data_IF_278044068693
#
_entry.id   IF_278044068693
#
_cell.length_a   1.000
_cell.length_b   1.000
_cell.length_c   1.000
_cell.angle_alpha   90.00
_cell.angle_beta   90.00
_cell.angle_gamma   90.00
#
_symmetry.space_group_name_H-M   'P 1'
#
loop_
_entity.id
_entity.type
_entity.pdbx_description
1 polymer ?
#
# COMPACT_ATOMS: atom_id res chain seq x y z
N UNK A 1 14.19 -24.65 -15.63
CA UNK A 1 12.88 -24.09 -14.91
C UNK A 1 13.14 -22.30 -14.59
N UNK A 2 12.21 -21.90 -14.64
CA UNK A 2 12.08 -20.29 -14.09
C UNK A 2 12.19 -20.18 -12.66
N UNK A 3 13.03 -19.55 -12.17
CA UNK A 3 13.21 -19.56 -10.71
C UNK A 3 11.88 -18.65 -10.13
N UNK A 4 10.88 -19.48 -9.76
CA UNK A 4 9.87 -18.88 -9.06
C UNK A 4 10.27 -18.23 -7.97
N UNK A 5 9.82 -16.74 -7.62
CA UNK A 5 10.16 -16.03 -6.48
C UNK A 5 8.58 -15.87 -5.51
N UNK A 6 9.08 -15.88 -4.62
CA UNK A 6 7.64 -16.29 -3.53
C UNK A 6 7.27 -15.33 -2.78
N UNK A 7 6.14 -14.65 -2.38
CA UNK A 7 5.67 -13.36 -1.09
C UNK A 7 5.00 -14.34 -0.44
N UNK A 8 4.92 -14.15 0.92
CA UNK A 8 4.58 -14.84 1.82
C UNK A 8 3.12 -13.98 2.82
N UNK A 9 2.33 -13.98 3.02
CA UNK A 9 1.11 -13.34 2.97
C UNK A 9 0.67 -14.39 4.25
N UNK A 10 0.53 -13.02 5.62
CA UNK A 10 0.20 -14.22 6.89
C UNK A 10 -1.58 -13.26 7.16
N UNK A 11 -2.30 -13.87 7.23
CA UNK A 11 -4.40 -13.21 7.74
C UNK A 11 -3.76 -13.65 8.93
N UNK A 12 -4.15 -12.63 9.41
CA UNK A 12 -4.56 -13.07 11.27
C UNK A 12 -6.43 -12.53 11.17
N UNK A 13 -7.27 -13.25 11.37
CA UNK A 13 -9.17 -12.83 11.56
C UNK A 13 -10.24 -13.44 12.26
N UNK A 14 -10.75 -13.17 13.22
CA UNK A 14 -11.57 -14.04 13.88
C UNK A 14 -12.71 -14.48 13.23
N UNK A 15 -13.11 -13.96 11.81
CA UNK A 15 -14.02 -14.50 11.19
C UNK A 15 -13.42 -15.92 10.03
N UNK A 16 -13.70 -17.22 10.70
CA UNK A 16 -13.45 -18.24 9.43
C UNK A 16 -13.92 -18.02 8.70
N UNK A 17 -14.72 -17.53 7.87
CA UNK A 17 -14.95 -17.42 6.58
C UNK A 17 -13.64 -15.98 5.54
N UNK A 18 -13.90 -15.27 6.36
CA UNK A 18 -12.55 -14.27 5.72
C UNK A 18 -11.53 -14.87 5.52
N UNK A 19 -10.75 -15.89 6.83
CA UNK A 19 -9.94 -16.35 6.40
C UNK A 19 -9.90 -17.48 5.12
N UNK A 20 -10.67 -18.51 5.14
CA UNK A 20 -10.60 -19.19 3.88
C UNK A 20 -11.43 -18.65 3.01
N UNK A 21 -11.66 -17.55 2.62
CA UNK A 21 -11.74 -16.77 1.32
C UNK A 21 -10.75 -16.55 1.05
N UNK A 22 -10.30 -15.10 1.72
CA UNK A 22 -8.43 -14.91 1.89
C UNK A 22 -7.60 -16.02 0.97
N UNK A 23 -7.65 -17.15 2.03
CA UNK A 23 -6.44 -17.91 1.58
C UNK A 23 -6.87 -18.82 0.32
N UNK A 24 -8.28 -19.22 0.12
CA UNK A 24 -8.20 -19.59 -1.57
C UNK A 24 -8.35 -18.97 -2.15
N UNK A 25 -8.65 -17.54 -2.40
CA UNK A 25 -8.03 -16.59 -3.25
C UNK A 25 -6.71 -16.03 -3.68
N UNK A 26 -5.58 -16.22 -2.30
CA UNK A 26 -4.63 -15.65 -2.42
C UNK A 26 -3.73 -16.60 -2.64
N UNK A 27 -3.32 -18.08 -2.10
CA UNK A 27 -2.79 -19.22 -2.27
C UNK A 27 -2.61 -19.26 -3.78
N UNK A 28 -1.02 -19.51 -4.02
CA UNK A 28 -0.82 -20.13 -5.75
C UNK A 28 -1.40 -18.79 -6.86
N UNK A 29 -1.61 -17.41 -5.71
CA UNK A 29 -1.91 -16.51 -7.39
C UNK A 29 -0.85 -16.20 -7.35
N UNK A 30 0.08 -16.28 -8.92
CA UNK A 30 0.76 -16.02 -9.80
C UNK A 30 0.65 -14.17 -10.52
N UNK A 31 1.78 -13.50 -10.44
CA UNK A 31 1.96 -12.41 -10.51
C UNK A 31 2.83 -12.39 -11.00
N UNK A 32 2.62 -11.98 -12.59
CA UNK A 32 3.75 -11.57 -13.49
C UNK A 32 3.96 -10.12 -13.17
N UNK A 33 5.77 -10.46 -12.62
CA UNK A 33 6.41 -9.52 -13.14
C UNK A 33 7.05 -8.83 -14.18
N UNK A 34 7.52 -7.47 -14.62
CA UNK A 34 7.76 -6.83 -16.18
C UNK A 34 9.01 -7.57 -16.37
N UNK A 35 9.07 -9.28 -15.79
CA UNK A 35 10.57 -9.97 -16.20
C UNK A 35 10.00 -11.82 -16.49
N UNK A 36 10.86 -12.07 -16.66
CA UNK A 36 10.72 -13.94 -16.56
C UNK A 36 10.74 -14.22 -15.21
N UNK A 37 10.38 -13.34 -14.22
CA UNK A 37 10.19 -14.02 -12.80
C UNK A 37 8.90 -13.99 -12.68
N UNK A 38 8.35 -14.90 -12.26
CA UNK A 38 6.74 -15.17 -11.74
C UNK A 38 7.05 -15.07 -10.22
N UNK A 39 6.37 -14.14 -9.12
CA UNK A 39 6.13 -14.15 -8.24
C UNK A 39 5.08 -15.28 -7.79
N UNK A 40 5.08 -15.79 -6.86
CA UNK A 40 3.90 -16.64 -6.25
C UNK A 40 3.51 -16.59 -4.71
N UNK A 41 2.44 -16.29 -4.67
CA UNK A 41 1.50 -16.01 -3.49
C UNK A 41 1.79 -17.33 -2.33
N UNK A 42 2.06 -17.24 -1.26
CA UNK A 42 1.77 -18.35 -0.32
C UNK A 42 1.38 -17.54 1.16
N UNK A 43 0.07 -18.37 1.34
CA UNK A 43 -0.50 -17.89 2.86
C UNK A 43 -0.32 -18.98 3.78
N UNK A 44 -0.04 -17.83 4.96
CA UNK A 44 -0.65 -18.52 6.37
C UNK A 44 -1.57 -17.88 6.73
N UNK A 45 -2.80 -18.77 7.36
CA UNK A 45 -4.22 -17.78 8.10
C UNK A 45 -4.07 -18.35 9.37
N UNK A 46 -4.50 -17.45 10.33
CA UNK A 46 -4.39 -17.36 11.60
C UNK A 46 -5.92 -17.12 11.84
N UNK A 47 -6.66 -18.72 12.35
CA UNK A 47 -7.91 -17.75 12.60
C UNK A 47 -7.66 -17.89 14.33
N UNK A 48 -8.41 -16.51 14.73
CA UNK A 48 -8.01 -16.15 15.85
C UNK A 48 -9.59 -16.79 16.99
N UNK A 49 -9.21 -17.06 18.02
CA UNK A 49 -10.41 -17.78 18.58
C UNK A 49 -10.52 -17.56 20.10
N UNK A 50 -11.62 -17.63 20.76
CA UNK A 50 -11.39 -16.82 22.15
C UNK A 50 -12.31 -18.05 22.78
N UNK A 51 -11.78 -18.00 24.39
CA UNK A 51 -12.98 -19.19 25.29
C UNK A 51 -13.20 -18.13 26.52
N UNK A 52 -14.05 -18.59 26.67
CA UNK A 52 -14.54 -17.71 27.95
C UNK A 52 -13.61 -18.16 29.08
N UNK A 53 -13.43 -17.45 30.01
CA UNK A 53 -13.06 -18.08 31.51
C UNK A 53 -14.36 -17.94 32.19
N UNK A 54 -14.91 -18.72 33.41
CA UNK A 54 -15.72 -18.39 34.30
C UNK A 54 -15.62 -18.20 35.09
N UNK A 55 -16.00 -17.30 35.51
CA UNK A 55 -15.72 -16.97 37.09
C UNK A 55 -17.82 -16.72 37.45
N UNK A 56 -17.64 -17.38 38.44
CA UNK A 56 -19.10 -17.04 39.43
C UNK A 56 -19.23 -16.65 39.90
N UNK A 57 -19.02 -15.13 39.78
CA UNK A 57 -19.65 -14.17 41.12
C UNK A 57 -20.12 -13.21 40.91
N UNK A 58 -21.39 -13.17 41.42
CA UNK A 58 -22.30 -11.72 40.98
C UNK A 58 -21.68 -10.14 40.82
N UNK A 59 -21.02 -9.91 39.54
CA UNK A 59 -20.90 -8.59 39.35
C UNK A 59 -19.46 -8.39 38.31
N UNK A 60 -18.79 -9.93 37.79
CA UNK A 60 -17.56 -9.77 37.45
C UNK A 60 -17.68 -9.99 36.01
N UNK A 61 -17.00 -9.45 35.43
CA UNK A 61 -17.19 -8.92 33.74
C UNK A 61 -16.42 -10.73 33.07
N UNK A 62 -17.57 -11.03 32.23
CA UNK A 62 -16.71 -12.40 31.49
C UNK A 62 -15.37 -11.93 31.05
N UNK A 63 -14.19 -12.82 31.22
CA UNK A 63 -13.13 -12.71 31.01
C UNK A 63 -12.81 -13.36 30.06
N UNK A 64 -11.93 -13.31 28.99
CA UNK A 64 -11.92 -14.31 27.97
C UNK A 64 -10.29 -14.46 27.39
N UNK A 65 -9.64 -15.27 26.82
CA UNK A 65 -8.28 -15.92 26.24
C UNK A 65 -8.58 -16.25 25.23
N UNK A 66 -7.47 -15.70 24.42
CA UNK A 66 -6.81 -16.45 23.44
C UNK A 66 -6.98 -18.34 23.48
N UNK A 67 -6.89 -19.16 22.66
CA UNK A 67 -7.19 -20.61 22.77
C UNK A 67 -6.08 -20.98 22.17
N UNK A 68 -5.23 -22.20 22.83
CA UNK A 68 -4.61 -22.80 22.18
C UNK A 68 -4.27 -23.27 20.32
N UNK A 69 -5.15 -23.39 19.88
CA UNK A 69 -5.45 -23.44 18.50
C UNK A 69 -5.00 -22.04 17.84
N UNK A 70 -5.10 -21.04 18.45
CA UNK A 70 -4.41 -19.63 17.82
C UNK A 70 -2.99 -19.31 18.41
N UNK A 71 -2.78 -20.05 19.67
CA UNK A 71 -1.15 -20.38 19.37
C UNK A 71 -0.37 -21.24 18.15
N UNK A 72 -0.65 -22.44 18.36
CA UNK A 72 -0.07 -22.89 17.33
C UNK A 72 -0.25 -23.10 15.84
N UNK A 73 -1.47 -22.08 15.72
CA UNK A 73 -1.08 -21.01 14.47
C UNK A 73 -0.55 -20.02 14.23
N UNK A 74 -0.07 -19.34 15.45
CA UNK A 74 1.14 -18.52 15.32
C UNK A 74 2.15 -18.53 15.27
N UNK A 75 2.73 -19.77 15.90
CA UNK A 75 3.65 -20.66 16.12
C UNK A 75 4.27 -21.44 14.54
N UNK A 76 3.19 -21.80 13.78
CA UNK A 76 3.09 -22.01 12.64
C UNK A 76 3.40 -21.23 11.46
N UNK A 77 2.35 -20.29 11.94
CA UNK A 77 2.79 -19.23 10.38
C UNK A 77 3.98 -18.38 10.52
N UNK A 78 4.91 -18.28 12.07
CA UNK A 78 6.06 -17.69 11.90
C UNK A 78 7.24 -18.84 11.62
N UNK A 79 7.03 -19.76 11.35
CA UNK A 79 8.12 -20.50 10.59
C UNK A 79 8.26 -19.75 9.65
N UNK A 80 7.95 -18.87 8.61
CA UNK A 80 8.46 -18.03 7.76
C UNK A 80 8.02 -16.77 7.83
N UNK A 81 9.29 -15.48 7.57
CA UNK A 81 8.85 -14.38 7.86
C UNK A 81 7.48 -14.25 6.79
N UNK A 82 7.08 -12.95 7.44
CA UNK A 82 5.73 -12.37 6.69
C UNK A 82 6.38 -11.40 5.64
N UNK A 83 5.90 -11.17 4.01
CA UNK A 83 6.13 -10.14 3.35
C UNK A 83 5.25 -9.20 2.92
N UNK A 84 4.24 -9.84 3.44
CA UNK A 84 3.04 -8.86 4.42
C UNK A 84 1.80 -9.31 5.16
N UNK A 85 1.36 -8.70 5.64
CA UNK A 85 0.44 -8.84 6.86
C UNK A 85 -1.31 -8.53 6.51
N UNK A 86 -2.08 -9.13 6.49
CA UNK A 86 -3.38 -8.65 7.03
C UNK A 86 -4.04 -8.87 7.95
N UNK A 87 -4.53 -8.21 8.89
CA UNK A 87 -4.93 -8.48 10.47
C UNK A 87 -6.27 -7.37 9.96
N UNK A 88 -7.23 -8.18 10.45
CA UNK A 88 -8.51 -7.58 11.36
C UNK A 88 -8.40 -7.34 12.52
N UNK A 89 -8.22 -5.75 13.33
CA UNK A 89 -8.19 -5.30 13.89
C UNK A 89 -9.31 -5.21 15.23
N UNK A 90 -10.47 -5.92 15.15
CA UNK A 90 -11.13 -6.29 16.13
C UNK A 90 -11.47 -7.73 16.17
N UNK A 91 -11.44 -7.69 16.96
CA UNK A 91 -11.80 -9.88 17.23
C UNK A 91 -12.94 -10.07 18.26
N UNK A 92 -14.16 -10.18 18.04
CA UNK A 92 -15.18 -10.28 18.85
C UNK A 92 -15.87 -11.85 19.15
N UNK A 93 -15.87 -12.75 20.08
CA UNK A 93 -16.83 -13.68 20.15
C UNK A 93 -17.82 -13.53 19.33
N UNK A 94 -18.33 -14.52 18.88
CA UNK A 94 -20.02 -14.70 18.31
C UNK A 94 -21.04 -14.29 18.95
N UNK A 95 -21.00 -14.57 20.29
CA UNK A 95 -21.77 -14.44 21.91
C UNK A 95 -21.95 -12.88 22.06
N UNK A 96 -20.57 -12.82 22.14
CA UNK A 96 -20.59 -10.94 22.84
C UNK A 96 -20.80 -10.40 21.73
N UNK A 97 -20.51 -10.38 20.32
CA UNK A 97 -21.04 -9.77 19.05
C UNK A 97 -22.35 -9.63 19.04
N UNK A 98 -23.45 -11.19 19.45
CA UNK A 98 -24.66 -10.89 19.48
C UNK A 98 -25.34 -9.72 20.67
N UNK A 99 -25.05 -9.73 21.56
CA UNK A 99 -25.11 -9.18 23.00
C UNK A 99 -24.83 -7.39 22.38
N UNK A 100 -23.87 -6.73 21.76
CA UNK A 100 -23.42 -5.86 21.32
C UNK A 100 -24.25 -5.26 20.02
N UNK A 101 -24.42 -6.54 19.44
CA UNK A 101 -25.50 -5.96 18.04
C UNK A 101 -26.85 -5.95 18.60
N UNK A 102 -27.35 -6.33 20.00
CA UNK A 102 -28.51 -6.05 20.46
C UNK A 102 -28.63 -4.63 21.07
N UNK A 103 -27.67 -4.34 21.76
CA UNK A 103 -27.02 -2.77 22.73
C UNK A 103 -26.81 -2.06 21.68
N UNK A 104 -26.49 -2.07 20.40
CA UNK A 104 -26.63 -0.80 19.50
C UNK A 104 -27.85 -0.42 18.71
N UNK A 105 -28.49 -1.21 19.02
CA UNK A 105 -30.38 -1.37 18.75
C UNK A 105 -31.22 0.00 19.86
N UNK A 106 -30.37 -0.27 20.74
CA UNK A 106 -31.01 0.33 21.93
C UNK A 106 -30.44 1.48 23.00
N UNK A 107 -29.44 2.32 22.05
CA UNK A 107 -28.88 3.29 22.57
C UNK A 107 -28.14 3.54 24.03
N UNK A 108 -27.68 2.59 24.21
CA UNK A 108 -27.56 2.46 25.80
C UNK A 108 -26.23 1.66 26.14
N UNK A 109 -24.74 2.31 25.75
CA UNK A 109 -23.88 1.96 26.27
C UNK A 109 -22.54 2.83 26.90
N UNK A 110 -22.45 2.72 27.73
CA UNK A 110 -21.28 3.42 28.44
C UNK A 110 -20.10 2.80 28.58
N UNK A 111 -19.21 3.83 28.25
CA UNK A 111 -17.72 4.02 28.06
C UNK A 111 -16.81 2.64 28.44
N UNK A 112 -17.00 2.23 29.89
CA UNK A 112 -16.58 1.52 30.90
C UNK A 112 -17.00 -0.13 30.30
N UNK A 113 -18.38 0.06 29.52
CA UNK A 113 -18.49 -1.51 29.33
C UNK A 113 -18.01 -1.69 27.46
N UNK A 114 -17.37 -0.71 26.84
CA UNK A 114 -16.74 -1.12 25.51
C UNK A 114 -15.22 -1.16 25.65
N UNK A 115 -14.30 -1.15 27.12
CA UNK A 115 -13.08 -0.68 26.63
C UNK A 115 -12.57 -2.49 27.12
N UNK A 116 -13.30 -3.42 27.72
CA UNK A 116 -12.96 -4.74 28.24
C UNK A 116 -13.40 -5.91 27.18
N UNK A 117 -13.73 -5.42 26.19
CA UNK A 117 -15.23 -6.35 25.30
C UNK A 117 -15.01 -6.55 23.85
N UNK A 118 -13.95 -5.87 23.31
CA UNK A 118 -13.47 -5.64 21.71
C UNK A 118 -11.80 -6.40 22.11
N UNK A 119 -11.11 -7.28 21.53
CA UNK A 119 -9.89 -8.06 22.03
C UNK A 119 -9.79 -7.29 20.45
N UNK A 120 -8.22 -7.16 20.33
CA UNK A 120 -7.73 -6.32 18.91
C UNK A 120 -5.83 -7.37 19.16
N UNK A 121 -5.43 -6.66 17.83
CA UNK A 121 -4.07 -7.19 17.76
C UNK A 121 -3.14 -6.81 18.97
N UNK A 122 -3.33 -5.81 19.53
CA UNK A 122 -1.98 -5.59 20.66
C UNK A 122 -2.74 -6.74 21.90
N UNK A 123 -3.92 -7.11 22.30
CA UNK A 123 -4.20 -7.88 23.06
C UNK A 123 -3.40 -9.59 22.82
N UNK A 124 -3.82 -9.77 21.41
CA UNK A 124 -3.10 -11.25 20.64
C UNK A 124 -1.69 -10.89 21.37
N UNK A 125 -1.17 -9.90 21.10
CA UNK A 125 0.43 -9.59 21.26
C UNK A 125 0.35 -9.47 22.73
N UNK A 126 0.04 -8.95 23.69
CA UNK A 126 0.29 -8.97 24.70
C UNK A 126 0.09 -10.57 25.60
N UNK A 127 -0.93 -10.84 25.56
CA UNK A 127 -1.37 -12.40 25.42
C UNK A 127 0.00 -13.54 25.35
N UNK A 128 0.18 -13.48 23.79
CA UNK A 128 1.20 -14.09 23.68
C UNK A 128 3.05 -13.92 24.08
N UNK A 129 2.68 -12.76 24.49
CA UNK A 129 3.75 -12.63 25.20
C UNK A 129 4.10 -12.88 26.67
N UNK A 130 3.13 -13.16 27.09
CA UNK A 130 2.57 -13.63 28.34
C UNK A 130 2.43 -15.18 28.59
N UNK A 131 2.36 -15.65 27.48
CA UNK A 131 1.80 -17.72 27.49
C UNK A 131 2.54 -18.30 27.76
N UNK A 132 2.63 -19.04 28.94
CA UNK A 132 3.80 -20.17 29.21
C UNK A 132 4.19 -21.66 28.37
N UNK A 133 4.86 -21.97 28.36
CA UNK A 133 5.60 -23.06 27.85
C UNK A 133 5.68 -22.87 26.49
N UNK A 134 5.86 -21.77 25.94
CA UNK A 134 6.55 -20.97 24.43
C UNK A 134 8.10 -21.23 24.62
N UNK A 135 8.71 -21.95 23.81
CA UNK A 135 10.53 -21.75 23.84
C UNK A 135 10.75 -20.29 23.47
N UNK A 136 11.94 -20.19 24.11
CA UNK A 136 12.42 -18.81 23.58
C UNK A 136 12.92 -18.41 21.96
N UNK A 137 13.37 -19.62 21.22
CA UNK A 137 13.37 -19.36 19.93
C UNK A 137 11.89 -19.67 19.43
N UNK A 138 10.92 -20.09 19.76
CA UNK A 138 9.68 -20.26 19.67
C UNK A 138 8.89 -18.72 19.34
N UNK A 139 9.29 -18.11 20.40
CA UNK A 139 8.44 -16.59 20.91
C UNK A 139 10.05 -15.71 19.98
N UNK A 140 10.69 -15.45 20.36
CA UNK A 140 11.82 -14.67 19.36
C UNK A 140 11.69 -14.91 17.93
N UNK A 141 11.36 -15.86 17.14
CA UNK A 141 10.69 -16.40 15.96
C UNK A 141 9.57 -15.43 15.43
N UNK A 142 8.50 -16.02 16.81
CA UNK A 142 7.17 -15.93 16.04
C UNK A 142 7.39 -13.90 16.31
N UNK A 143 7.74 -13.37 17.25
CA UNK A 143 8.46 -11.77 17.17
C UNK A 143 8.68 -11.37 16.08
N UNK A 144 9.98 -11.56 15.48
CA UNK A 144 10.72 -11.38 14.27
C UNK A 144 9.96 -11.43 12.90
N UNK A 145 9.09 -12.49 12.66
CA UNK A 145 8.51 -12.77 11.59
C UNK A 145 7.16 -12.26 11.23
N UNK A 146 6.43 -11.57 12.34
CA UNK A 146 4.77 -11.12 12.38
C UNK A 146 5.01 -10.06 13.19
N UNK A 147 5.51 -10.04 14.66
CA UNK A 147 4.86 -8.42 15.29
C UNK A 147 6.01 -7.66 15.30
N UNK A 148 6.95 -7.79 15.05
CA UNK A 148 8.37 -7.52 14.81
C UNK A 148 8.83 -7.16 13.30
N UNK A 149 8.02 -7.22 12.60
CA UNK A 149 8.64 -7.27 11.35
C UNK A 149 8.46 -5.75 10.42
N UNK A 150 9.30 -5.18 9.90
CA UNK A 150 9.60 -3.91 9.17
C UNK A 150 8.93 -4.00 7.94
N UNK A 151 7.79 -5.16 7.39
CA UNK A 151 6.88 -5.49 6.82
C UNK A 151 5.47 -4.57 6.44
N UNK A 152 4.97 -4.29 5.42
CA UNK A 152 3.71 -4.04 5.31
C UNK A 152 2.93 -4.59 6.56
N UNK A 153 1.98 -3.62 6.68
CA UNK A 153 0.56 -4.54 7.67
C UNK A 153 -0.85 -3.39 7.24
N UNK A 154 -1.64 -4.65 6.71
CA UNK A 154 -2.50 -4.05 6.34
C UNK A 154 -4.02 -4.15 7.40
N UNK A 155 -4.51 -3.28 8.11
CA UNK A 155 -5.30 -3.35 9.59
C UNK A 155 -6.32 -3.35 8.76
N UNK A 156 -7.52 -4.33 8.94
CA UNK A 156 -8.89 -3.18 8.13
C UNK A 156 -9.79 -4.08 8.94
N UNK A 157 -10.89 -3.20 9.08
CA UNK A 157 -12.63 -3.57 9.32
C UNK A 157 -13.22 -3.05 8.74
N UNK A 158 -14.37 -3.92 9.30
CA UNK A 158 -15.68 -3.65 8.76
C UNK A 158 -16.42 -3.80 10.23
N UNK A 159 -16.69 -1.78 9.90
CA UNK A 159 -17.71 -2.05 11.37
C UNK A 159 -18.85 -0.98 11.14
N UNK A 160 -20.15 -1.97 11.05
CA UNK A 160 -21.47 -1.30 10.45
C UNK A 160 -21.83 -0.53 11.48
N UNK A 161 -22.99 0.68 10.63
CA UNK A 161 -23.33 1.74 11.24
C UNK A 161 -23.65 1.18 12.73
N UNK A 162 -23.36 2.69 13.35
CA UNK A 162 -23.79 2.30 14.93
C UNK A 162 -23.06 2.07 16.07
N UNK A 163 -22.46 0.70 15.41
CA UNK A 163 -21.52 -0.10 15.92
C UNK A 163 -20.12 0.58 16.24
N UNK A 164 -20.06 1.65 15.93
CA UNK A 164 -19.10 2.82 16.28
C UNK A 164 -18.95 3.10 17.62
N UNK A 165 -20.45 3.63 17.97
CA UNK A 165 -20.55 3.74 19.31
C UNK A 165 -20.29 2.95 20.10
N UNK A 166 -20.37 1.58 20.05
CA UNK A 166 -20.19 0.48 20.99
C UNK A 166 -18.86 0.25 20.84
N UNK A 167 -18.31 0.18 19.70
CA UNK A 167 -16.83 -0.37 19.69
C UNK A 167 -15.84 0.78 19.71
N UNK A 168 -15.96 2.25 19.88
CA UNK A 168 -15.39 3.05 19.72
C UNK A 168 -15.19 3.79 18.46
N UNK A 169 -14.31 4.68 17.58
CA UNK A 169 -13.98 5.19 16.66
C UNK A 169 -12.90 4.38 16.25
N UNK A 170 -13.09 4.59 14.83
CA UNK A 170 -11.82 3.08 14.17
C UNK A 170 -10.66 4.30 14.20
N UNK A 171 -10.58 5.38 14.11
CA UNK A 171 -9.16 5.81 14.52
C UNK A 171 -8.58 5.81 16.21
N UNK A 172 -8.90 5.63 17.23
CA UNK A 172 -8.62 4.73 18.42
C UNK A 172 -8.72 3.22 18.43
N UNK A 173 -9.12 2.39 17.37
CA UNK A 173 -9.14 1.10 17.47
C UNK A 173 -7.95 0.74 16.90
N UNK A 174 -7.49 1.52 15.55
CA UNK A 174 -6.71 1.46 14.41
C UNK A 174 -4.89 1.46 15.29
N UNK A 175 -5.33 2.68 16.02
CA UNK A 175 -4.14 2.94 16.95
C UNK A 175 -3.56 2.21 18.24
N UNK A 176 -4.69 1.68 18.23
CA UNK A 176 -5.02 0.34 19.35
C UNK A 176 -4.07 -1.16 18.74
N UNK A 177 -4.32 -1.18 17.86
CA UNK A 177 -3.96 -2.58 17.07
C UNK A 177 -2.30 -2.09 16.56
N UNK A 178 -2.31 -0.70 15.96
CA UNK A 178 -0.74 -0.49 15.06
C UNK A 178 0.26 -0.91 16.56
N UNK A 179 0.02 -0.62 17.90
CA UNK A 179 0.65 -0.86 19.10
C UNK A 179 0.79 -2.61 19.14
N UNK A 180 0.73 -3.41 18.13
CA UNK A 180 1.09 -4.67 18.28
C UNK A 180 2.42 -5.12 17.22
N UNK A 181 2.43 -3.70 16.33
CA UNK A 181 2.92 -3.86 15.04
C UNK A 181 4.45 -2.56 15.16
N UNK A 182 4.79 -2.56 16.14
CA UNK A 182 5.84 -1.38 16.39
C UNK A 182 6.69 -0.30 15.69
N UNK A 183 6.81 -1.75 14.52
CA UNK A 183 8.25 -1.17 13.47
C UNK A 183 7.19 -2.03 11.69
N UNK A 184 6.52 -2.13 12.06
CA UNK A 184 5.39 -2.12 10.81
C UNK A 184 5.08 -0.78 9.64
N UNK A 185 5.36 -0.66 8.57
CA UNK A 185 4.40 0.04 7.78
C UNK A 185 3.20 -0.29 7.62
N UNK A 186 2.40 0.79 8.45
CA UNK A 186 1.02 0.36 8.54
C UNK A 186 -0.19 1.18 7.91
N UNK A 187 -0.87 0.50 6.95
CA UNK A 187 -1.73 0.75 6.19
C UNK A 187 -3.34 0.33 6.84
N UNK A 188 -3.61 1.37 7.82
CA UNK A 188 -5.41 1.17 8.00
C UNK A 188 -6.35 1.38 7.09
N UNK A 189 -7.27 0.49 6.80
CA UNK A 189 -8.67 0.55 5.66
C UNK A 189 -9.95 -0.11 6.45
N UNK A 190 -10.90 1.09 5.97
CA UNK A 190 -12.17 0.94 6.08
C UNK A 190 -12.98 0.26 5.43
N UNK A 191 -13.06 -1.40 5.38
CA UNK A 191 -13.49 -1.93 4.39
C UNK A 191 -14.98 -1.65 4.04
N UNK A 192 -15.80 -1.07 5.21
CA UNK A 192 -17.25 -1.53 5.24
C UNK A 192 -17.29 -0.27 3.73
N UNK A 193 -16.67 1.22 4.10
CA UNK A 193 -16.45 2.63 3.07
C UNK A 193 -15.80 1.85 1.59
N UNK A 194 -14.68 1.24 1.66
CA UNK A 194 -14.32 1.02 0.58
C UNK A 194 -15.15 0.00 -0.16
N UNK A 195 -15.58 -1.18 0.09
CA UNK A 195 -16.12 -1.96 -0.12
C UNK A 195 -17.52 -1.98 -0.81
N UNK A 196 -18.50 -0.99 -0.52
CA UNK A 196 -19.81 -0.83 -0.02
C UNK A 196 -20.12 0.42 0.15
N UNK A 197 -20.82 1.25 -0.99
CA UNK A 197 -20.57 2.73 -1.42
C UNK A 197 -22.31 3.02 -0.09
N UNK A 198 -23.07 2.33 0.16
CA UNK A 198 -24.48 2.12 0.80
C UNK A 198 -24.25 1.34 2.26
N UNK A 199 -25.67 1.50 2.71
CA UNK A 199 -26.23 0.88 4.01
C UNK A 199 -26.45 -0.10 3.72
N UNK A 200 -26.95 -0.63 2.36
CA UNK A 200 -27.40 -2.21 1.97
C UNK A 200 -27.02 -3.24 2.20
N UNK A 201 -25.34 -3.18 2.36
CA UNK A 201 -25.13 -4.18 3.22
C UNK A 201 -24.73 -4.17 4.58
N UNK A 202 -24.65 -3.27 5.63
CA UNK A 202 -25.04 -2.46 6.55
C UNK A 202 -25.96 -3.28 7.67
N UNK A 203 -24.68 -4.33 7.95
CA UNK A 203 -25.77 -5.50 9.28
C UNK A 203 -25.92 -4.40 10.68
N UNK A 204 -27.35 -4.01 11.30
CA UNK A 204 -28.69 -5.52 11.11
C UNK A 204 -29.27 -5.53 10.45
N UNK A 205 -29.08 -5.05 9.04
CA UNK A 205 -30.56 -5.22 7.80
C UNK A 205 -31.06 -6.82 7.53
N UNK A 206 -32.14 -7.28 8.00
CA UNK A 206 -31.99 -8.80 7.79
C UNK A 206 -33.05 -8.51 6.40
N UNK A 207 -32.88 -7.89 5.81
CA UNK A 207 -33.34 -7.60 4.57
C UNK A 207 -32.54 -7.77 3.33
N UNK A 208 -31.13 -8.09 3.65
CA UNK A 208 -30.39 -7.76 3.16
C UNK A 208 -30.43 -9.00 1.71
N UNK A 209 -30.27 -8.89 0.37
CA UNK A 209 -29.99 -9.97 -0.76
C UNK A 209 -29.21 -11.20 0.09
N UNK A 210 -27.79 -10.67 0.61
CA UNK A 210 -26.60 -10.83 0.67
C UNK A 210 -26.57 -11.81 1.77
N UNK A 211 -25.73 -13.17 1.30
CA UNK A 211 -25.18 -14.00 2.27
C UNK A 211 -24.30 -13.65 3.13
N UNK A 212 -24.10 -14.10 4.21
CA UNK A 212 -22.66 -13.87 5.25
C UNK A 212 -21.36 -14.21 4.32
N UNK A 213 -21.30 -14.81 3.46
CA UNK A 213 -20.07 -15.18 2.85
C UNK A 213 -19.41 -14.08 1.70
N UNK A 214 -20.44 -13.25 1.08
CA UNK A 214 -20.36 -11.88 0.10
C UNK A 214 -19.42 -10.96 0.52
N UNK A 215 -19.39 -10.69 1.72
CA UNK A 215 -18.41 -9.30 2.29
C UNK A 215 -16.68 -10.02 2.53
N UNK A 216 -16.54 -11.66 2.50
CA UNK A 216 -15.27 -12.29 2.99
C UNK A 216 -15.17 -12.74 2.01
N UNK A 217 -16.42 -12.38 0.44
CA UNK A 217 -15.65 -12.65 -0.50
C UNK A 217 -15.13 -11.71 -1.70
N UNK A 218 -16.02 -10.78 -1.56
CA UNK A 218 -15.36 -8.83 -1.73
C UNK A 218 -13.93 -8.31 -0.94
N UNK A 219 -13.89 -8.87 0.49
CA UNK A 219 -12.23 -8.61 1.20
C UNK A 219 -11.71 -9.46 0.54
N UNK A 220 -11.95 -10.77 0.08
CA UNK A 220 -10.66 -11.38 -0.92
C UNK A 220 -10.49 -10.82 -1.93
N UNK A 221 -11.36 -10.28 -3.07
CA UNK A 221 -10.94 -9.66 -4.59
C UNK A 221 -10.60 -8.24 -4.23
N UNK A 222 -10.47 -7.74 -3.17
CA UNK A 222 -9.77 -6.59 -2.88
C UNK A 222 -8.29 -6.91 -2.15
N UNK A 223 -8.23 -7.90 -1.30
CA UNK A 223 -6.87 -7.76 -0.86
C UNK A 223 -6.05 -8.65 -2.37
N UNK A 224 -6.44 -9.68 -2.85
CA UNK A 224 -6.05 -9.70 -4.06
C UNK A 224 -5.46 -8.33 -5.01
N UNK A 225 -5.50 -7.79 -5.49
CA UNK A 225 -5.50 -6.61 -5.55
C UNK A 225 -4.20 -5.90 -4.59
N UNK A 226 -4.57 -5.40 -3.44
CA UNK A 226 -3.43 -5.09 -2.97
C UNK A 226 -2.18 -5.86 -2.61
N UNK A 227 -1.91 -6.95 -2.48
CA UNK A 227 -1.20 -8.03 -2.85
C UNK A 227 -0.54 -8.31 -4.33
N UNK A 228 -0.92 -7.82 -5.07
CA UNK A 228 -0.50 -7.80 -6.57
C UNK A 228 0.44 -6.55 -6.57
N UNK A 229 -0.43 -5.03 -6.00
CA UNK A 229 0.56 -3.78 -5.97
C UNK A 229 1.68 -3.98 -4.71
N UNK A 230 1.43 -4.66 -3.76
CA UNK A 230 2.59 -4.82 -2.81
C UNK A 230 3.63 -5.93 -3.78
N UNK A 231 3.56 -6.75 -4.29
CA UNK A 231 4.34 -7.45 -5.27
C UNK A 231 5.00 -6.83 -5.87
N UNK A 232 4.65 -5.59 -6.69
CA UNK A 232 4.85 -4.75 -7.74
C UNK A 232 5.79 -3.75 -6.61
N UNK A 233 5.62 -3.03 -6.04
CA UNK A 233 6.05 -2.69 -5.07
C UNK A 233 7.19 -3.21 -5.01
N UNK A 234 7.34 -3.74 -4.36
CA UNK A 234 8.94 -4.87 -3.29
C UNK A 234 9.69 -5.49 -5.28
N UNK A 235 9.18 -5.87 -6.43
CA UNK A 235 9.18 -5.61 -7.47
C UNK A 235 10.45 -4.34 -7.75
N UNK A 236 9.86 -3.45 -8.08
CA UNK A 236 10.45 -2.09 -8.05
C UNK A 236 11.59 -1.52 -7.13
N UNK A 237 11.56 -2.00 -5.95
CA UNK A 237 12.77 -1.76 -4.91
C UNK A 237 13.73 -2.49 -5.15
N UNK A 238 13.89 -3.67 -5.96
CA UNK A 238 14.60 -4.43 -5.72
C UNK A 238 15.66 -4.85 -7.15
N UNK A 239 15.41 -4.10 -8.18
CA UNK A 239 16.49 -3.71 -9.10
C UNK A 239 17.45 -2.67 -8.30
N UNK A 240 18.68 -2.85 -8.71
CA UNK A 240 19.89 -2.38 -8.71
C UNK A 240 19.51 -1.33 -10.21
N UNK A 241 19.41 0.02 -9.40
CA UNK A 241 19.01 1.15 -10.47
C UNK A 241 20.44 1.56 -11.23
N UNK A 242 19.72 1.29 -12.78
CA UNK A 242 20.49 1.34 -13.89
C UNK A 242 20.72 2.74 -13.85
N UNK A 243 21.96 3.43 -14.13
CA UNK A 243 22.85 4.29 -13.68
C UNK A 243 22.30 5.31 -15.15
N UNK A 244 21.12 5.56 -15.37
CA UNK A 244 20.96 6.43 -16.60
C UNK A 244 19.46 7.15 -16.22
N UNK A 245 19.21 8.09 -16.52
CA UNK A 245 18.28 9.27 -17.04
C UNK A 245 17.58 8.84 -18.23
N UNK A 246 15.82 8.93 -17.61
CA UNK A 246 15.33 8.81 -18.72
C UNK A 246 14.61 10.91 -18.88
N UNK A 247 14.99 11.03 -19.83
CA UNK A 247 14.04 12.78 -20.31
C UNK A 247 12.84 12.21 -21.07
N UNK A 248 11.82 12.36 -20.08
CA UNK A 248 10.72 12.69 -20.88
C UNK A 248 10.34 14.46 -21.44
N UNK A 249 9.94 14.32 -22.75
CA UNK A 249 9.79 15.90 -23.56
C UNK A 249 8.84 15.97 -24.11
N UNK A 250 8.36 17.62 -24.13
CA UNK A 250 7.00 17.43 -25.39
C UNK A 250 8.07 17.87 -26.72
N UNK A 251 7.31 18.79 -26.99
CA UNK A 251 7.56 19.60 -28.65
C UNK A 251 8.73 20.03 -28.44
N UNK A 252 8.89 20.66 -27.39
CA UNK A 252 10.45 21.83 -27.43
C UNK A 252 11.45 21.36 -27.44
N UNK A 253 12.41 21.58 -28.62
CA UNK A 253 13.69 20.93 -28.47
C UNK A 253 14.73 21.67 -27.78
N UNK A 254 14.68 23.28 -27.71
CA UNK A 254 15.62 23.46 -26.75
C UNK A 254 15.92 23.03 -25.62
N UNK A 255 14.86 23.35 -24.66
CA UNK A 255 14.16 22.74 -23.18
C UNK A 255 15.26 20.94 -23.13
N UNK A 256 14.66 20.39 -24.24
CA UNK A 256 15.22 19.17 -24.53
C UNK A 256 16.53 18.70 -24.08
N UNK A 257 17.37 19.40 -25.38
CA UNK A 257 18.54 19.65 -25.72
C UNK A 257 19.97 20.02 -24.46
N UNK A 258 19.01 21.27 -23.78
CA UNK A 258 19.53 21.83 -22.75
C UNK A 258 19.76 20.94 -21.56
N UNK A 259 18.86 20.34 -21.34
CA UNK A 259 18.93 19.90 -20.10
C UNK A 259 19.43 18.12 -20.10
N UNK A 260 19.18 17.99 -21.63
CA UNK A 260 19.95 16.27 -21.57
C UNK A 260 21.53 16.58 -21.75
N UNK A 261 22.06 17.49 -22.53
CA UNK A 261 23.76 17.95 -22.32
C UNK A 261 24.00 18.07 -20.32
N UNK A 262 22.81 18.86 -19.72
CA UNK A 262 23.57 19.08 -18.28
C UNK A 262 23.54 17.89 -17.90
N UNK A 263 22.47 16.76 -17.83
CA UNK A 263 22.77 15.47 -17.41
C UNK A 263 23.96 15.00 -18.07
N UNK A 264 24.34 15.07 -19.50
CA UNK A 264 25.35 14.58 -19.80
C UNK A 264 26.64 14.89 -18.89
N UNK A 265 26.92 16.09 -18.70
CA UNK A 265 27.95 17.11 -18.49
C UNK A 265 27.84 16.31 -16.66
N UNK A 266 27.17 16.02 -15.85
CA UNK A 266 27.09 15.38 -14.79
C UNK A 266 27.80 13.94 -14.97
N UNK A 267 27.71 13.44 -16.05
CA UNK A 267 28.71 11.89 -16.39
C UNK A 267 27.63 11.02 -16.02
N UNK A 268 26.07 11.14 -16.51
CA UNK A 268 25.11 10.16 -16.70
C UNK A 268 24.66 10.62 -18.04
N UNK A 269 24.19 8.98 -18.41
CA UNK A 269 23.64 8.59 -19.43
C UNK A 269 22.48 9.14 -19.57
N UNK A 270 22.13 9.33 -20.96
CA UNK A 270 20.72 10.08 -20.71
C UNK A 270 19.83 9.33 -22.03
N UNK A 271 18.94 8.74 -21.81
CA UNK A 271 17.90 8.31 -22.79
C UNK A 271 16.46 8.95 -23.38
N UNK A 272 16.62 9.33 -24.41
CA UNK A 272 16.15 10.35 -24.84
C UNK A 272 14.75 9.52 -25.86
N UNK A 273 13.79 9.42 -25.89
CA UNK A 273 13.25 8.35 -26.75
C UNK A 273 12.86 8.60 -27.83
N UNK A 274 12.90 9.67 -28.53
CA UNK A 274 12.80 9.98 -30.26
C UNK A 274 13.69 9.78 -30.78
N UNK A 275 14.96 9.86 -29.93
CA UNK A 275 16.59 9.78 -30.53
C UNK A 275 17.01 8.12 -30.75
N UNK A 276 15.91 7.29 -30.19
CA UNK A 276 16.98 5.80 -30.17
C UNK A 276 15.78 5.19 -31.85
N UNK A 277 16.35 3.81 -32.07
CA UNK A 277 15.97 3.78 -33.14
C UNK A 277 14.66 3.09 -33.28
N UNK A 278 13.90 2.79 -33.88
CA UNK A 278 11.97 2.48 -33.54
C UNK A 278 12.24 0.74 -34.62
N UNK A 279 13.26 0.62 -34.88
CA UNK A 279 13.55 -1.20 -35.62
C UNK A 279 12.05 -1.75 -35.68
N UNK A 280 10.98 -1.17 -36.39
CA UNK A 280 9.79 -1.51 -36.84
C UNK A 280 8.73 -1.64 -35.78
N UNK A 281 8.86 -1.22 -34.34
CA UNK A 281 8.44 -1.39 -33.41
C UNK A 281 7.15 -0.22 -33.20
N UNK A 282 6.28 -0.49 -32.26
CA UNK A 282 5.56 0.63 -32.01
C UNK A 282 6.26 1.36 -30.53
N UNK A 283 5.58 2.64 -30.76
CA UNK A 283 5.68 3.89 -29.37
C UNK A 283 6.15 2.87 -28.43
N UNK A 284 4.96 2.71 -27.88
CA UNK A 284 4.71 1.81 -26.85
C UNK A 284 5.95 0.94 -26.23
N UNK A 285 6.49 0.01 -27.19
CA UNK A 285 7.12 -1.24 -26.97
C UNK A 285 8.67 -0.58 -26.82
N UNK A 286 9.23 0.51 -27.51
CA UNK A 286 10.16 1.32 -27.54
C UNK A 286 10.29 1.85 -26.70
N UNK A 287 9.47 2.40 -25.79
CA UNK A 287 8.97 3.00 -24.60
C UNK A 287 9.01 2.22 -23.32
N UNK A 288 8.82 0.88 -23.64
CA UNK A 288 9.07 -0.11 -22.55
C UNK A 288 10.51 -1.01 -22.62
N UNK A 289 10.97 -0.52 -23.88
CA UNK A 289 12.45 -1.66 -23.75
C UNK A 289 13.02 -0.04 -22.92
N UNK A 290 13.01 0.77 -23.45
CA UNK A 290 14.37 2.08 -23.48
C UNK A 290 13.76 2.87 -21.33
N UNK A 291 12.63 1.85 -21.02
CA UNK A 291 12.46 2.36 -19.79
C UNK A 291 13.16 2.36 -18.49
N UNK A 292 13.89 1.35 -18.82
CA UNK A 292 14.95 0.30 -17.92
C UNK A 292 15.63 1.25 -17.42
N UNK A 293 15.64 2.13 -16.65
CA UNK A 293 16.57 3.51 -15.80
C UNK A 293 16.05 3.64 -14.36
N UNK A 294 17.21 4.27 -14.13
CA UNK A 294 17.38 4.85 -12.40
C UNK A 294 16.77 5.85 -12.03
N UNK A 295 16.34 6.81 -12.63
CA UNK A 295 15.32 7.86 -12.84
C UNK A 295 14.87 8.54 -14.23
N UNK A 296 13.81 9.50 -13.67
CA UNK A 296 13.41 10.12 -14.73
C UNK A 296 13.23 11.42 -14.69
N UNK A 297 14.05 12.28 -15.43
CA UNK A 297 13.39 14.20 -15.33
C UNK A 297 12.42 14.45 -17.06
N UNK A 298 11.33 15.40 -16.51
CA UNK A 298 10.36 15.25 -17.42
C UNK A 298 10.32 16.79 -17.46
N UNK A 299 9.72 16.66 -18.84
CA UNK A 299 9.66 18.25 -18.77
C UNK A 299 8.36 18.44 -19.18
N UNK A 300 7.73 19.38 -18.71
CA UNK A 300 6.56 20.40 -18.38
C UNK A 300 6.39 21.51 -19.34
N UNK A 301 6.37 21.66 -20.24
CA UNK A 301 6.86 22.70 -21.29
C UNK A 301 5.17 23.10 -21.96
N UNK A 302 5.32 24.27 -22.20
CA UNK A 302 4.18 24.27 -22.56
C UNK A 302 3.58 24.15 -24.11
N UNK A 303 3.66 22.93 -24.47
CA UNK A 303 3.24 22.37 -26.21
C UNK A 303 1.82 22.32 -26.62
N UNK A 304 0.61 22.56 -25.66
CA UNK A 304 -0.40 22.37 -26.01
C UNK A 304 -0.99 23.11 -25.23
N UNK A 305 -2.61 23.49 -25.34
CA UNK A 305 -2.94 24.12 -24.65
C UNK A 305 -4.58 23.74 -24.50
N UNK A 306 -5.08 23.89 -22.93
CA UNK A 306 -6.43 23.20 -22.55
C UNK A 306 -7.03 23.73 -21.27
N UNK A 307 -8.01 23.25 -21.18
CA UNK A 307 -9.38 23.59 -19.88
C UNK A 307 -10.42 23.22 -19.91
N UNK A 308 -11.26 23.68 -19.00
CA UNK A 308 -12.84 22.83 -18.98
C UNK A 308 -13.31 23.02 -20.04
N UNK A 309 -14.29 22.08 -20.77
CA UNK A 309 -15.16 22.07 -22.11
C UNK A 309 -15.87 23.39 -22.10
N UNK A 310 -16.53 23.95 -20.77
CA UNK A 310 -17.15 24.57 -20.43
C UNK A 310 -16.20 26.15 -20.58
N UNK A 311 -15.41 26.27 -20.35
CA UNK A 311 -14.43 27.65 -20.66
C UNK A 311 -14.79 27.98 -22.06
N UNK A 312 -13.92 29.54 -22.35
CA UNK A 312 -13.75 30.19 -23.43
C UNK A 312 -12.68 29.92 -23.69
N UNK A 313 -12.42 29.25 -25.30
CA UNK A 313 -11.67 29.12 -25.86
C UNK A 313 -10.13 29.82 -25.45
N UNK A 314 -10.76 31.18 -25.46
CA UNK A 314 -10.01 32.45 -25.06
C UNK A 314 -9.04 31.95 -23.78
N UNK A 315 -9.49 31.55 -22.80
CA UNK A 315 -8.81 31.33 -21.35
C UNK A 315 -8.10 30.28 -21.42
N UNK A 316 -7.81 29.21 -22.50
CA UNK A 316 -7.19 27.78 -22.21
C UNK A 316 -5.60 28.33 -22.17
N UNK A 317 -5.59 27.47 -20.51
CA UNK A 317 -4.26 27.76 -20.30
C UNK A 317 -2.77 26.91 -21.29
N UNK A 318 -1.27 27.06 -20.67
CA UNK A 318 -0.21 26.20 -21.45
C UNK A 318 -0.33 24.74 -20.46
N UNK A 319 -0.64 23.92 -21.80
CA UNK A 319 0.02 22.65 -20.26
C UNK A 319 0.99 21.50 -21.52
N UNK A 320 1.48 21.08 -20.41
CA UNK A 320 2.61 19.60 -21.05
C UNK A 320 2.04 19.23 -22.08
N UNK A 321 1.93 17.97 -22.81
CA UNK A 321 1.49 17.56 -23.86
C UNK A 321 0.86 16.05 -23.13
N UNK A 322 0.31 15.71 -23.34
CA UNK A 322 -0.54 14.37 -22.72
C UNK A 322 0.28 13.08 -22.94
N UNK A 323 0.93 12.99 -23.29
CA UNK A 323 2.01 11.84 -23.73
C UNK A 323 3.04 12.03 -22.60
N UNK A 324 3.29 13.28 -22.35
CA UNK A 324 4.44 13.57 -21.31
C UNK A 324 3.71 13.48 -19.80
N UNK A 325 2.43 13.77 -19.77
CA UNK A 325 1.53 13.56 -18.78
C UNK A 325 1.36 11.57 -18.30
N UNK A 326 1.40 11.32 -19.43
CA UNK A 326 1.53 10.19 -19.38
C UNK A 326 2.71 9.15 -19.20
N UNK A 327 3.61 9.72 -19.40
CA UNK A 327 5.27 9.11 -19.52
C UNK A 327 5.51 9.66 -17.47
N UNK A 328 5.00 10.62 -17.34
CA UNK A 328 4.72 11.41 -16.33
C UNK A 328 4.32 9.91 -15.19
N UNK A 329 3.38 9.76 -15.15
CA UNK A 329 2.50 8.65 -14.86
C UNK A 329 2.98 7.03 -14.40
N UNK A 330 3.15 6.81 -15.71
CA UNK A 330 4.17 5.83 -16.29
C UNK A 330 5.26 5.32 -14.69
N UNK A 331 6.38 6.60 -14.95
CA UNK A 331 7.71 6.43 -14.63
C UNK A 331 7.41 6.98 -12.68
N UNK A 332 6.64 7.69 -12.22
CA UNK A 332 6.11 7.47 -10.81
C UNK A 332 5.81 5.92 -10.19
N UNK A 333 4.96 5.61 -11.26
CA UNK A 333 4.64 3.95 -10.94
C UNK A 333 6.32 3.37 -10.83
N UNK A 334 6.69 3.59 -11.61
CA UNK A 334 8.21 2.35 -11.94
C UNK A 334 9.04 2.96 -11.01
N UNK A 335 9.40 3.93 -10.89
CA UNK A 335 10.71 4.57 -9.90
C UNK A 335 10.43 4.85 -8.70
N UNK A 336 8.79 5.28 -8.47
CA UNK A 336 9.15 6.18 -7.13
C UNK A 336 8.77 7.14 -7.63
N UNK A 337 8.33 8.16 -6.20
CA UNK A 337 8.41 9.82 -6.30
C UNK A 337 9.42 10.56 -6.15
N UNK A 338 9.96 9.68 -5.23
CA UNK A 338 11.91 9.99 -4.78
C UNK A 338 13.01 10.07 -6.21
N UNK A 339 12.32 9.27 -6.98
CA UNK A 339 13.30 9.17 -8.94
C UNK A 339 12.74 9.71 -9.75
N UNK A 340 11.56 10.53 -9.96
CA UNK A 340 11.47 11.63 -10.25
C UNK A 340 11.54 12.89 -10.80
N UNK A 341 12.17 13.46 -11.02
CA UNK A 341 11.64 15.15 -10.84
C UNK A 341 11.32 15.60 -12.30
N UNK A 342 10.22 16.51 -11.98
CA UNK A 342 9.97 17.67 -12.86
C UNK A 342 10.33 18.97 -13.02
N UNK A 343 10.79 19.32 -14.37
CA UNK A 343 11.08 20.34 -14.75
C UNK A 343 9.81 21.45 -15.76
N UNK A 344 9.35 21.80 -14.86
CA UNK A 344 8.41 23.26 -15.77
C UNK A 344 8.66 24.03 -16.26
N UNK A 345 7.88 24.84 -17.31
CA UNK A 345 8.53 25.81 -17.46
C UNK A 345 7.29 27.04 -17.06
N UNK A 346 7.77 28.52 -16.90
CA UNK A 346 6.57 29.41 -16.47
C UNK A 346 5.32 29.03 -17.40
N UNK A 347 4.53 29.29 -16.12
CA UNK A 347 3.04 29.42 -16.86
C UNK A 347 2.52 28.00 -17.43
N UNK A 348 2.66 27.18 -17.11
CA UNK A 348 2.48 26.18 -17.94
C UNK A 348 1.57 25.21 -16.42
N UNK A 349 0.23 24.96 -16.60
CA UNK A 349 -0.44 23.74 -15.60
C UNK A 349 0.14 22.60 -15.11
N UNK A 350 -0.12 22.51 -13.82
CA UNK A 350 1.28 21.57 -12.95
C UNK A 350 -0.66 20.95 -12.87
N UNK A 351 -0.39 19.60 -12.75
CA UNK A 351 -1.62 18.78 -12.70
C UNK A 351 -1.97 18.24 -11.13
N UNK A 352 -2.62 18.72 -10.16
CA UNK A 352 -3.09 19.09 -9.02
C UNK A 352 -2.97 18.08 -7.84
N UNK A 353 -2.99 16.66 -8.37
CA UNK A 353 -3.05 15.39 -7.20
C UNK A 353 -1.81 14.77 -7.22
N UNK A 354 -0.41 15.30 -7.40
CA UNK A 354 0.65 15.01 -7.29
C UNK A 354 1.32 15.48 -5.73
N UNK A 355 0.76 14.88 -5.06
CA UNK A 355 1.38 16.25 -3.44
C UNK A 355 3.00 15.53 -2.84
N UNK A 356 3.84 14.42 -3.53
CA UNK A 356 4.53 13.84 -3.22
C UNK A 356 5.79 14.24 -4.34
N UNK A 357 5.69 14.65 -5.34
CA UNK A 357 6.57 15.24 -6.80
C UNK A 357 7.16 16.43 -6.83
N UNK A 358 8.83 16.75 -6.80
CA UNK A 358 9.25 17.57 -6.99
C UNK A 358 9.12 18.57 -7.96
N UNK A 359 8.36 19.34 -8.16
CA UNK A 359 7.99 20.38 -9.55
C UNK A 359 9.36 22.00 -9.02
N UNK A 360 10.44 21.36 -10.20
CA UNK A 360 11.46 22.70 -10.13
C UNK A 360 11.39 23.70 -11.50
N UNK A 361 10.74 24.82 -11.01
CA UNK A 361 11.25 26.00 -12.64
C UNK A 361 12.20 25.81 -13.03
N UNK A 362 11.96 25.78 -14.30
CA UNK A 362 13.13 25.57 -15.21
C UNK A 362 13.22 26.92 -15.59
N UNK A 363 13.84 27.80 -14.78
CA UNK A 363 14.20 29.05 -14.52
C UNK A 363 15.78 29.35 -15.91
N UNK A 364 15.41 30.63 -16.56
CA UNK A 364 16.69 30.91 -17.00
C UNK A 364 17.56 31.35 -16.30
N UNK A 365 18.01 31.74 -14.65
CA UNK A 365 18.75 31.79 -13.72
C UNK A 365 19.52 30.49 -13.54
N UNK A 366 18.93 29.55 -13.97
CA UNK A 366 19.83 28.17 -14.27
C UNK A 366 19.75 27.43 -12.84
N UNK A 367 18.61 28.03 -11.86
CA UNK A 367 19.22 27.33 -10.49
C UNK A 367 18.19 25.62 -10.27
N UNK A 368 17.38 25.25 -11.10
CA UNK A 368 16.94 24.23 -11.83
C UNK A 368 18.16 23.34 -11.75
N UNK A 369 19.66 23.41 -12.15
CA UNK A 369 20.74 22.92 -12.63
C UNK A 369 21.26 22.21 -11.50
N UNK A 370 21.13 22.99 -10.47
CA UNK A 370 21.98 22.70 -8.94
C UNK A 370 21.02 22.11 -8.52
N UNK A 371 19.27 22.04 -8.29
CA UNK A 371 18.42 21.16 -7.63
C UNK A 371 18.59 20.06 -8.11
N UNK A 372 18.37 19.69 -9.92
CA UNK A 372 18.30 18.79 -10.17
C UNK A 372 19.37 17.56 -10.08
N UNK A 373 20.99 18.21 -10.01
CA UNK A 373 22.32 17.35 -9.14
C UNK A 373 22.11 17.47 -7.94
N UNK A 374 21.18 17.69 -6.81
CA UNK A 374 21.37 17.09 -5.87
C UNK A 374 20.39 16.12 -5.62
N UNK A 375 19.07 15.90 -6.35
CA UNK A 375 17.84 14.88 -6.80
C UNK A 375 18.83 13.79 -7.47
N UNK A 376 19.80 13.83 -7.92
CA UNK A 376 20.29 12.49 -8.27
C UNK A 376 21.26 12.45 -7.89
N UNK A 377 21.89 12.93 -7.06
CA UNK A 377 23.00 12.36 -6.26
C UNK A 377 22.42 11.60 -5.23
N UNK A 378 21.31 12.31 -4.43
CA UNK A 378 20.48 11.69 -3.37
C UNK A 378 19.84 10.60 -4.15
N UNK A 379 19.17 9.99 -4.72
CA UNK A 379 18.65 9.06 -5.89
C UNK A 379 19.76 7.94 -5.76
N UNK A 380 21.32 7.85 -5.63
CA UNK A 380 22.28 7.23 -4.94
C UNK A 380 23.29 8.02 -6.90
N UNK A 381 22.64 8.51 -7.15
CA UNK A 381 23.56 8.45 -8.47
C UNK A 381 25.10 9.40 -8.54
N UNK A 382 26.48 8.88 -8.77
CA UNK A 382 27.93 9.33 -8.30
C UNK A 382 27.88 10.79 -8.81
N UNK A 383 27.47 11.74 -8.57
CA UNK A 383 27.44 13.25 -8.80
C UNK A 383 28.56 13.97 -8.51
N UNK A 384 29.60 14.60 -9.27
CA UNK A 384 30.37 15.30 -8.60
C UNK A 384 29.50 16.63 -9.08
N UNK A 385 29.32 17.17 -8.19
CA UNK A 385 28.82 18.80 -7.62
C UNK A 385 29.73 19.93 -8.13
N UNK A 386 31.64 19.65 -7.96
CA UNK A 386 32.10 20.94 -8.36
C UNK A 386 31.92 21.05 -9.96
N UNK A 387 31.12 19.86 -10.71
CA UNK A 387 31.55 20.07 -12.18
C UNK A 387 29.87 21.30 -12.76
N UNK A 388 29.55 22.05 -11.32
CA UNK A 388 28.42 23.07 -11.58
C UNK A 388 29.11 24.23 -11.56
N UNK A 389 30.09 24.34 -11.25
CA UNK A 389 30.77 25.03 -10.97
C UNK A 389 31.72 25.27 -12.67
#
# INVERSE_FOLDING_TARGET
MKKRSEFHVVIIDDKKKACRRLTDRLSGLTVPTYTDLDVVVSVSSIHVTLKRLHQHEQGELDRWSFTEATLQQLLKASKRKADLLIVDYIYIDSGVAKHFKKKAKEESVGEEEIEHRALNPKLLYDWFMQTPNVSDNDRERTLNNLFHSDKTVYLHTYTPQGLCVVTGTMEQRSRMAALAFPQANIHVIDTRSELFNDEEFDWPRPDTKYDGDYYPYQLACFFAQVVQKEIFKNFLKRKPQPKRVFLVHGRSKAEKETVARFIEKLSVETVVLDEQANLGRSILKKFRDYSDVGFAVVLLTGDDKGGLASEDPTNLSLRARQNVIFELGFFLAKLGDDRVCCLHSSNVEIPSNYSGILYVPLDDSGAWKTRLARELRDAGFNIDLNKLL
#
